data_IF_749687519721
#
_entry.id   IF_749687519721
#
_cell.length_a   1.000
_cell.length_b   1.000
_cell.length_c   1.000
_cell.angle_alpha   90.00
_cell.angle_beta   90.00
_cell.angle_gamma   90.00
#
_symmetry.space_group_name_H-M   'P 1'
#
loop_
_entity.id
_entity.type
_entity.pdbx_description
1 polymer ?
#
# COMPACT_ATOMS: atom_id res chain seq x y z
N UNK A 1 6.84 8.17 3.92
CA UNK A 1 6.56 9.07 5.10
C UNK A 1 6.91 8.74 5.86
N UNK A 2 7.53 9.78 6.98
CA UNK A 2 8.53 9.06 7.76
C UNK A 2 7.18 8.35 9.02
N UNK A 3 5.93 8.58 9.07
CA UNK A 3 5.21 8.09 9.61
C UNK A 3 5.33 6.29 9.33
N UNK A 4 4.83 6.06 7.67
CA UNK A 4 4.99 4.60 7.47
C UNK A 4 6.04 4.02 7.12
N UNK A 5 7.36 4.65 7.10
CA UNK A 5 8.53 4.12 7.68
C UNK A 5 8.77 3.38 8.70
N UNK A 6 8.29 3.98 9.70
CA UNK A 6 8.38 3.29 11.27
C UNK A 6 7.49 2.73 11.53
N UNK A 7 5.76 2.55 10.69
CA UNK A 7 5.15 1.07 10.70
C UNK A 7 6.00 0.22 10.18
N UNK A 8 6.48 0.27 8.95
CA UNK A 8 7.42 -0.79 8.47
C UNK A 8 8.55 -1.21 9.42
N UNK A 9 9.11 -0.05 10.12
CA UNK A 9 11.10 -0.98 10.89
C UNK A 9 9.43 -1.44 11.99
N UNK A 10 8.76 -0.93 12.33
CA UNK A 10 8.07 -1.77 14.25
C UNK A 10 7.35 -3.17 13.85
N UNK A 11 7.20 -3.36 12.05
CA UNK A 11 6.12 -4.61 11.81
C UNK A 11 7.79 -5.31 11.49
N UNK A 12 9.07 -5.01 11.06
CA UNK A 12 10.13 -5.89 10.96
C UNK A 12 10.87 -6.25 12.22
N UNK A 13 10.77 -5.09 13.21
CA UNK A 13 10.77 -6.06 14.70
C UNK A 13 10.25 -6.59 15.21
N UNK A 14 8.82 -6.53 15.14
CA UNK A 14 7.98 -7.05 15.59
C UNK A 14 6.77 -7.73 14.96
N UNK A 15 7.21 -8.80 13.55
CA UNK A 15 6.16 -9.50 12.83
C UNK A 15 4.95 -9.91 13.13
N UNK A 16 4.87 -10.38 14.98
CA UNK A 16 3.46 -10.24 15.39
C UNK A 16 2.58 -9.66 15.76
N UNK A 17 3.48 -8.07 16.43
CA UNK A 17 2.90 -7.38 16.97
C UNK A 17 1.47 -6.51 16.90
N UNK A 18 1.50 -6.03 15.75
CA UNK A 18 -0.25 -5.67 14.41
C UNK A 18 -1.07 -6.89 13.73
N UNK A 19 -1.79 -6.62 14.24
CA UNK A 19 -3.20 -7.62 13.46
C UNK A 19 -3.16 -7.50 12.03
N UNK A 20 -2.66 -6.13 11.75
CA UNK A 20 -2.73 -5.80 10.37
C UNK A 20 -1.82 -4.36 9.95
N UNK A 21 -1.46 -3.92 8.98
CA UNK A 21 -0.80 -2.32 8.76
C UNK A 21 -1.52 -1.75 7.38
N UNK A 22 -1.77 -0.54 6.90
CA UNK A 22 -2.44 0.36 6.26
C UNK A 22 -0.70 0.91 6.10
N UNK A 23 -0.25 0.67 4.89
CA UNK A 23 0.80 1.85 4.23
C UNK A 23 1.11 2.59 2.78
N UNK A 24 0.59 3.63 3.23
CA UNK A 24 0.05 4.49 2.18
C UNK A 24 1.83 5.76 2.06
N UNK A 25 1.77 5.41 0.86
CA UNK A 25 3.19 6.27 0.37
C UNK A 25 4.39 6.32 1.12
N UNK A 26 4.74 5.70 1.55
CA UNK A 26 5.94 5.09 2.28
C UNK A 26 6.92 4.00 1.73
N UNK A 27 7.72 3.92 1.99
CA UNK A 27 8.80 3.05 2.11
C UNK A 27 9.66 2.79 3.08
N UNK A 28 10.76 1.38 2.59
CA UNK A 28 11.76 1.22 3.88
C UNK A 28 12.64 0.46 2.65
N UNK A 29 14.17 0.12 3.39
CA UNK A 29 15.26 -0.77 2.92
C UNK A 29 14.18 -2.10 3.06
N UNK A 30 14.14 -3.40 1.40
CA UNK A 30 13.72 -4.30 1.62
C UNK A 30 14.17 -5.20 1.75
N UNK A 31 15.89 -4.55 1.76
CA UNK A 31 17.18 -5.99 2.71
C UNK A 31 16.53 -6.77 3.75
N UNK A 32 15.93 -5.44 4.74
CA UNK A 32 16.01 -5.46 6.14
C UNK A 32 14.29 -6.45 6.27
N UNK A 33 13.79 -6.74 5.10
CA UNK A 33 12.92 -7.49 5.33
C UNK A 33 13.31 -9.03 5.78
N UNK A 34 12.57 -10.12 6.59
CA UNK A 34 12.91 -11.72 6.87
C UNK A 34 12.14 -12.33 6.41
N UNK A 35 12.19 -13.83 6.36
CA UNK A 35 10.94 -14.64 5.89
C UNK A 35 10.17 -14.79 7.20
N UNK A 36 10.42 -14.53 8.07
CA UNK A 36 9.72 -13.95 9.46
C UNK A 36 8.52 -13.44 9.57
N UNK A 37 8.25 -12.47 8.30
CA UNK A 37 7.22 -11.33 8.06
C UNK A 37 5.87 -11.95 7.09
N UNK A 38 6.42 -13.26 6.58
CA UNK A 38 5.90 -14.10 5.36
C UNK A 38 4.32 -14.03 5.60
N UNK A 39 3.86 -14.36 7.08
CA UNK A 39 2.65 -14.26 8.02
C UNK A 39 2.04 -12.83 8.11
N UNK A 40 2.60 -11.61 7.39
CA UNK A 40 2.29 -10.62 8.01
C UNK A 40 1.20 -10.00 7.06
N UNK A 41 0.05 -9.45 7.57
CA UNK A 41 -0.69 -8.66 6.63
C UNK A 41 -1.34 -7.01 6.60
N UNK A 42 -0.85 -6.93 5.75
CA UNK A 42 -0.55 -5.59 4.89
C UNK A 42 -1.32 -5.46 3.91
N UNK A 43 -2.06 -4.32 3.90
CA UNK A 43 -2.39 -3.25 2.73
C UNK A 43 -1.50 -2.19 2.46
N UNK A 44 -1.63 -1.83 0.72
CA UNK A 44 -0.74 -0.77 0.48
C UNK A 44 -1.31 -0.19 -0.49
N UNK A 45 -1.18 1.07 -0.49
CA UNK A 45 -1.29 2.22 -0.96
C UNK A 45 -0.73 3.45 -1.45
N UNK A 46 -0.11 3.11 -3.27
CA UNK A 46 0.94 4.17 -3.29
C UNK A 46 0.70 4.74 -5.07
N UNK A 47 1.12 6.07 -5.13
CA UNK A 47 1.47 6.63 -6.81
C UNK A 47 2.11 5.93 -7.49
N UNK A 48 2.31 5.49 -9.06
CA UNK A 48 3.20 5.30 -9.67
C UNK A 48 3.74 6.86 -9.80
N UNK A 49 3.34 7.91 -9.78
CA UNK A 49 4.03 9.03 -9.25
C UNK A 49 4.84 9.54 -8.55
N UNK A 50 5.05 8.59 -7.54
CA UNK A 50 5.78 8.79 -5.94
C UNK A 50 7.01 7.74 -6.53
N UNK A 51 8.14 8.80 -7.07
CA UNK A 51 10.05 8.28 -7.63
C UNK A 51 10.65 7.08 -6.34
N UNK A 52 10.28 7.49 -4.89
CA UNK A 52 10.61 6.85 -3.83
C UNK A 52 9.83 5.62 -3.24
N UNK A 53 8.19 6.17 -3.51
CA UNK A 53 7.73 5.01 -1.99
C UNK A 53 7.34 3.96 -3.68
N UNK A 54 7.21 4.25 -4.55
CA UNK A 54 6.65 3.26 -5.59
C UNK A 54 7.60 2.11 -6.03
N UNK A 55 8.94 2.42 -6.20
CA UNK A 55 9.63 1.37 -6.25
C UNK A 55 10.31 0.72 -4.73
N UNK A 56 10.02 1.59 -3.97
CA UNK A 56 10.51 0.61 -2.50
C UNK A 56 9.43 -0.01 -2.67
N UNK A 57 8.42 -0.07 -2.03
CA UNK A 57 7.29 -0.76 -1.99
C UNK A 57 7.27 -1.83 -2.53
N UNK A 58 7.63 -2.01 -4.06
CA UNK A 58 7.78 -3.08 -4.85
C UNK A 58 8.65 -4.00 -4.35
N UNK A 59 9.98 -3.33 -3.97
CA UNK A 59 10.66 -4.33 -3.87
C UNK A 59 10.71 -4.87 -2.44
N UNK A 60 9.78 -4.45 -1.69
CA UNK A 60 9.48 -5.09 -0.18
C UNK A 60 8.55 -6.20 -0.28
N UNK A 61 7.55 -5.97 -1.09
CA UNK A 61 6.64 -6.64 -1.84
C UNK A 61 6.74 -7.71 -2.69
N UNK A 62 7.77 -7.49 -3.62
CA UNK A 62 8.72 -8.75 -3.98
C UNK A 62 9.60 -9.67 -3.21
N UNK A 63 10.21 -8.78 -1.81
CA UNK A 63 10.96 -9.52 -1.19
C UNK A 63 10.18 -10.44 0.36
N UNK A 64 8.64 -10.28 0.43
CA UNK A 64 7.88 -10.48 0.73
C UNK A 64 7.38 -12.09 0.12
N UNK A 65 6.73 -11.76 -1.12
CA UNK A 65 6.60 -12.87 -2.33
C UNK A 65 7.75 -14.22 -1.90
N UNK A 66 8.77 -13.53 -2.11
CA UNK A 66 10.02 -14.56 -2.20
C UNK A 66 9.90 -15.35 -0.68
N UNK A 67 9.73 -15.11 0.28
CA UNK A 67 9.30 -15.65 1.50
C UNK A 67 8.13 -16.03 1.74
N UNK A 68 7.46 -16.42 0.78
CA UNK A 68 6.08 -17.46 0.80
C UNK A 68 4.54 -16.27 0.89
N UNK A 69 5.10 -14.89 1.26
CA UNK A 69 3.59 -14.08 1.54
C UNK A 69 2.58 -14.47 -0.05
N UNK A 70 1.62 -14.42 0.07
CA UNK A 70 0.64 -14.28 -0.65
C UNK A 70 -0.06 -12.97 -1.38
N UNK A 71 0.55 -12.77 -2.33
CA UNK A 71 0.23 -11.24 -2.76
C UNK A 71 -0.74 -10.92 -4.17
N UNK A 72 -2.17 -10.27 -3.54
CA UNK A 72 -2.97 -9.61 -4.55
C UNK A 72 -1.92 -7.81 -4.94
N UNK A 73 -2.30 -7.63 -6.37
CA UNK A 73 -1.98 -6.78 -7.00
C UNK A 73 -2.96 -5.94 -7.64
N UNK A 74 -2.95 -4.79 -7.67
CA UNK A 74 -4.51 -3.58 -8.19
C UNK A 74 -3.48 -2.34 -9.02
N UNK A 75 -3.98 -2.52 -9.98
CA UNK A 75 -4.17 -0.86 -10.61
C UNK A 75 -5.06 -0.13 -10.40
N UNK A 76 -5.38 1.14 -9.99
CA UNK A 76 -6.77 1.69 -9.42
C UNK A 76 -6.46 2.89 -10.09
N UNK A 77 -7.26 3.83 -10.45
CA UNK A 77 -7.80 5.30 -10.39
C UNK A 77 -7.70 5.84 -9.02
N UNK A 78 -6.73 6.85 -8.94
CA UNK A 78 -7.14 7.59 -7.74
C UNK A 78 -8.85 8.23 -7.47
N UNK A 79 -9.21 8.72 -8.35
CA UNK A 79 -10.05 9.34 -8.90
C UNK A 79 -11.37 8.80 -9.03
N UNK A 80 -11.47 7.62 -8.90
CA UNK A 80 -12.60 6.13 -9.23
C UNK A 80 -13.73 6.89 -8.01
N UNK A 81 -15.20 6.38 -8.10
CA UNK A 81 -16.39 7.20 -7.63
C UNK A 81 -16.07 5.46 -6.40
N UNK A 82 -16.41 5.87 -5.07
CA UNK A 82 -16.72 4.79 -4.12
C UNK A 82 -16.81 3.13 -4.70
N UNK A 83 -18.27 3.16 -5.38
CA UNK A 83 -18.29 1.90 -6.54
C UNK A 83 -17.51 1.53 -7.35
N UNK A 84 -16.18 2.07 -7.91
CA UNK A 84 -15.30 1.60 -8.33
C UNK A 84 -14.32 1.14 -7.48
N UNK A 85 -13.59 1.58 -6.55
CA UNK A 85 -13.46 1.34 -5.66
C UNK A 85 -13.76 -0.06 -4.31
N UNK A 86 -15.39 0.13 -4.56
CA UNK A 86 -15.71 -0.57 -4.11
C UNK A 86 -15.11 -2.26 -4.48
N UNK A 87 -16.02 -2.37 -6.51
CA UNK A 87 -15.78 -3.38 -7.11
C UNK A 87 -14.44 -3.73 -7.17
N UNK A 88 -13.29 -3.17 -7.65
CA UNK A 88 -11.78 -3.40 -7.45
C UNK A 88 -11.42 -3.93 -5.98
N UNK A 89 -12.09 -3.38 -4.91
CA UNK A 89 -11.51 -4.16 -3.98
C UNK A 89 -11.59 -5.42 -3.86
N UNK A 90 -13.54 -5.62 -4.47
CA UNK A 90 -14.07 -7.21 -3.82
C UNK A 90 -13.05 -7.77 -5.04
N UNK A 91 -12.72 -7.66 -5.92
CA UNK A 91 -12.38 -9.01 -6.57
C UNK A 91 -10.58 -8.68 -6.42
N UNK A 92 -9.80 -7.94 -5.42
CA UNK A 92 -8.42 -7.77 -5.12
C UNK A 92 -8.69 -8.95 -3.74
N UNK A 93 -10.01 -8.40 -2.97
CA UNK A 93 -9.95 -9.66 -1.54
C UNK A 93 -10.37 -10.84 -1.61
N UNK A 94 -11.48 -11.11 -2.73
CA UNK A 94 -11.28 -12.43 -2.79
C UNK A 94 -10.42 -13.29 -3.42
N UNK A 95 -9.20 -12.45 -3.40
CA UNK A 95 -7.96 -13.77 -4.11
C UNK A 95 -7.06 -14.40 -2.65
N UNK A 96 -7.79 -13.54 -1.50
CA UNK A 96 -7.63 -14.46 0.12
C UNK A 96 -5.55 -14.03 0.48
N UNK A 97 -5.04 -13.15 -0.43
CA UNK A 97 -4.23 -12.61 -0.24
C UNK A 97 -3.53 -11.92 1.09
N UNK A 98 -2.35 -12.22 2.14
CA UNK A 98 -2.35 -11.62 3.01
C UNK A 98 -1.93 -10.45 2.77
N UNK A 99 -0.70 -10.42 1.95
CA UNK A 99 -0.46 -8.67 1.07
C UNK A 99 -1.15 -8.17 -0.27
N UNK A 100 -1.82 -7.40 0.19
CA UNK A 100 -2.31 -6.32 -1.17
C UNK A 100 -1.79 -5.35 -1.37
N UNK A 101 -1.13 -4.89 -2.55
CA UNK A 101 -0.73 -4.19 -3.35
C UNK A 101 -1.52 -3.28 -4.16
N UNK A 102 -1.97 -2.10 -3.99
CA UNK A 102 -2.40 -0.79 -4.36
C UNK A 102 -1.32 0.10 -4.97
N UNK A 103 -1.27 0.17 -6.53
CA UNK A 103 -0.71 1.25 -6.93
C UNK A 103 -1.68 2.26 -7.91
N UNK A 104 -2.07 3.56 -7.57
CA UNK A 104 -2.11 4.37 -8.48
C UNK A 104 -1.70 5.01 -10.11
N UNK A 105 -2.41 4.65 -10.40
CA UNK A 105 -2.12 5.05 -11.78
C UNK A 105 -1.49 6.09 -11.98
N UNK A 106 -0.48 6.19 -13.09
CA UNK A 106 0.53 7.35 -13.22
C UNK A 106 -0.79 8.60 -13.72
N UNK A 107 -0.25 9.64 -13.14
CA UNK A 107 -1.01 11.05 -13.36
C UNK A 107 -2.73 11.13 -12.44
N UNK A 108 -3.16 9.90 -11.98
CA UNK A 108 -4.30 9.86 -11.42
C UNK A 108 -4.54 10.48 -10.02
N UNK A 109 -3.34 10.62 -9.15
CA UNK A 109 -3.78 11.53 -7.87
C UNK A 109 -3.58 12.93 -8.12
N UNK A 110 -3.35 13.66 -9.38
CA UNK A 110 -3.60 14.99 -9.72
C UNK A 110 -4.70 15.27 -10.17
N UNK A 111 -5.01 16.89 -9.94
CA UNK A 111 -6.18 17.32 -10.32
C UNK A 111 -6.18 18.12 -11.24
N UNK A 112 -4.79 18.98 -11.32
CA UNK A 112 -4.98 19.62 -12.47
C UNK A 112 -3.05 19.46 -12.51
N UNK A 113 -2.87 19.89 -13.94
CA UNK A 113 -1.58 20.17 -14.61
C UNK A 113 -0.39 20.43 -13.30
N UNK A 114 -0.44 21.75 -13.09
CA UNK A 114 0.31 22.26 -12.40
C UNK A 114 0.52 21.40 -11.12
N UNK A 115 -0.51 20.95 -10.63
CA UNK A 115 -0.38 19.56 -9.44
C UNK A 115 0.84 18.32 -10.12
N UNK A 116 0.58 17.93 -11.32
CA UNK A 116 1.43 17.40 -11.78
C UNK A 116 2.97 17.27 -12.18
N UNK A 117 2.98 18.77 -12.86
CA UNK A 117 4.12 19.39 -12.89
C UNK A 117 4.62 20.12 -11.51
N UNK A 118 4.53 19.50 -10.10
CA UNK A 118 4.98 20.35 -9.24
C UNK A 118 5.96 19.93 -8.50
N UNK A 119 7.02 19.08 -9.27
CA UNK A 119 8.01 17.75 -9.14
C UNK A 119 7.79 17.65 -7.11
N UNK A 120 9.11 17.05 -6.88
CA UNK A 120 9.18 16.59 -5.85
C UNK A 120 8.34 15.49 -5.06
N UNK A 121 7.80 15.62 -3.92
CA UNK A 121 7.15 14.89 -3.37
C UNK A 121 5.44 14.92 -3.97
N UNK A 122 5.26 15.84 -4.31
CA UNK A 122 3.71 15.59 -4.96
C UNK A 122 2.98 14.41 -5.09
N UNK A 123 3.11 13.41 -5.92
CA UNK A 123 2.68 12.03 -6.10
C UNK A 123 2.70 11.38 -4.95
N UNK A 124 3.61 11.97 -3.78
CA UNK A 124 4.19 11.02 -2.37
C UNK A 124 2.80 11.69 -1.67
N UNK A 125 2.40 12.73 -1.38
CA UNK A 125 1.48 13.85 -0.53
C UNK A 125 0.43 13.57 -1.34
N UNK A 126 -0.11 13.43 -2.16
CA UNK A 126 -1.23 13.34 -3.59
C UNK A 126 -2.06 11.88 -2.96
N UNK A 127 -0.76 10.56 -3.00
CA UNK A 127 -1.52 9.64 -2.61
C UNK A 127 -2.44 9.40 -1.02
N UNK A 128 -2.09 10.34 -0.16
CA UNK A 128 -3.04 10.54 0.92
C UNK A 128 -3.98 11.08 0.73
N UNK A 129 -4.51 12.44 0.20
CA UNK A 129 -5.49 12.64 -0.22
C UNK A 129 -7.28 11.72 -0.81
N UNK A 130 -6.03 10.56 -1.03
CA UNK A 130 -7.35 9.37 -1.52
C UNK A 130 -7.51 8.01 -0.66
N UNK A 131 -6.21 7.76 -0.58
CA UNK A 131 -6.09 6.35 -0.16
C UNK A 131 -6.56 5.65 1.26
N UNK A 132 -6.79 7.27 2.20
CA UNK A 132 -7.09 7.38 3.45
C UNK A 132 -8.74 6.84 3.48
N UNK A 133 -9.38 7.49 2.56
CA UNK A 133 -11.05 8.01 2.30
C UNK A 133 -11.19 6.81 1.51
N UNK A 134 -10.87 5.70 1.32
CA UNK A 134 -11.44 4.14 0.81
C UNK A 134 -12.07 3.55 1.66
N UNK A 135 -13.12 3.41 1.95
CA UNK A 135 -14.05 3.12 2.90
C UNK A 135 -13.62 1.39 2.88
N UNK A 136 -13.81 0.80 1.78
CA UNK A 136 -13.52 -1.33 1.99
C UNK A 136 -11.68 -1.43 2.25
N UNK A 137 -11.14 -0.32 1.99
CA UNK A 137 -9.67 -0.62 2.90
C UNK A 137 -9.61 -0.36 3.83
N UNK A 138 -10.20 0.41 4.36
CA UNK A 138 -10.30 0.43 6.01
C UNK A 138 -11.64 -0.27 7.01
N UNK A 139 -12.07 -0.88 6.23
CA UNK A 139 -13.13 -2.01 6.71
C UNK A 139 -12.07 -2.96 6.52
N UNK A 140 -11.11 -3.59 5.43
CA UNK A 140 -10.26 -4.61 5.50
C UNK A 140 -9.46 -5.00 6.82
N UNK A 141 -8.92 -3.68 7.27
CA UNK A 141 -8.17 -3.48 8.50
C UNK A 141 -8.90 -3.49 9.50
N UNK A 142 -9.56 -3.42 9.81
CA UNK A 142 -10.94 -3.90 10.77
C UNK A 142 -11.15 -4.98 11.07
N UNK A 143 -10.99 -6.03 9.81
CA UNK A 143 -11.89 -7.32 9.79
C UNK A 143 -10.53 -8.29 10.48
N UNK A 144 -9.48 -7.79 10.28
CA UNK A 144 -8.04 -8.60 10.77
C UNK A 144 -7.91 -8.59 12.00
N UNK A 145 -7.40 -9.99 12.76
CA UNK A 145 -7.33 -10.08 13.85
C UNK A 145 -6.12 -10.64 14.15
N UNK A 146 -5.29 -10.65 15.37
CA UNK A 146 -3.83 -11.55 15.71
C UNK A 146 -4.49 -13.09 15.92
N UNK A 147 -3.84 -13.83 14.76
CA UNK A 147 -4.34 -15.38 15.03
C UNK A 147 -3.50 -15.80 16.41
#
# INVERSE_FOLDING_TARGET
SGGGMMSIAMNIKYPDFFAASYLVACQWNADLITQNMAGVKWWITVSQDDAKAYPGQTAIVEKLAEYGARVARGEWNAQWTPAEFLAAFRRMDARGANINFVSFTKGSVFKTEAQANAGGASGHTATWQYAYDIAPVREWIFRQRRG
#
